data_IF_286091068848
#
_entry.id   IF_286091068848
#
_cell.length_a   1.000
_cell.length_b   1.000
_cell.length_c   1.000
_cell.angle_alpha   90.00
_cell.angle_beta   90.00
_cell.angle_gamma   90.00
#
_symmetry.space_group_name_H-M   'P 1'
#
loop_
_entity.id
_entity.type
_entity.pdbx_description
1 polymer ?
#
# COMPACT_ATOMS: atom_id res chain seq x y z
N UNK A 1 -14.10 0.75 5.21
CA UNK A 1 -13.46 2.26 5.22
C UNK A 1 -14.28 2.63 6.69
N UNK A 2 -14.15 3.49 7.74
CA UNK A 2 -14.13 4.17 8.67
C UNK A 2 -14.85 5.51 8.24
N UNK A 3 -15.99 5.67 9.05
CA UNK A 3 -16.94 7.29 9.13
C UNK A 3 -15.98 8.08 8.54
N UNK A 4 -14.83 8.36 9.46
CA UNK A 4 -13.66 9.37 9.00
C UNK A 4 -12.70 8.93 7.70
N UNK A 5 -12.42 7.92 7.28
CA UNK A 5 -11.62 7.86 6.13
C UNK A 5 -12.94 7.95 5.00
N UNK A 6 -14.12 7.59 4.94
CA UNK A 6 -15.30 7.71 4.06
C UNK A 6 -15.36 8.85 4.03
N UNK A 7 -15.61 9.70 4.98
CA UNK A 7 -15.44 11.33 4.59
C UNK A 7 -14.41 12.04 4.10
N UNK A 8 -13.27 11.64 3.89
CA UNK A 8 -11.90 12.04 3.23
C UNK A 8 -12.00 11.61 1.87
N UNK A 9 -12.03 9.91 1.50
CA UNK A 9 -11.41 9.57 0.61
C UNK A 9 -13.00 9.69 -0.28
N UNK A 10 -14.09 9.37 0.44
CA UNK A 10 -15.62 9.02 -0.71
C UNK A 10 -15.90 10.88 -1.21
N UNK A 11 -16.22 11.00 0.32
CA UNK A 11 -16.64 12.54 0.32
C UNK A 11 -16.26 13.89 0.12
N UNK A 12 -14.48 13.84 -0.16
CA UNK A 12 -13.47 14.67 -1.00
C UNK A 12 -13.17 15.71 0.52
N UNK A 13 -13.83 15.43 2.23
CA UNK A 13 -13.24 16.07 3.03
C UNK A 13 -11.86 15.89 3.10
N UNK A 14 -10.91 16.80 4.05
CA UNK A 14 -9.88 17.12 4.64
C UNK A 14 -9.56 16.50 6.01
N UNK A 15 -8.74 16.10 5.96
CA UNK A 15 -8.00 15.78 7.86
C UNK A 15 -7.64 16.76 8.12
N UNK A 16 -7.36 17.21 9.73
CA UNK A 16 -6.78 17.98 10.53
C UNK A 16 -5.68 17.69 9.61
N UNK A 17 -4.78 19.00 9.74
CA UNK A 17 -3.28 19.14 9.58
C UNK A 17 -2.76 18.60 11.21
N UNK A 18 -1.50 18.05 11.02
CA UNK A 18 -0.76 17.56 11.83
C UNK A 18 -1.32 16.13 12.67
N UNK A 19 -2.74 16.27 12.19
CA UNK A 19 -2.92 14.89 13.08
C UNK A 19 -3.22 13.35 12.62
N UNK A 20 -2.45 13.52 11.12
CA UNK A 20 -2.46 11.92 9.98
C UNK A 20 -0.82 11.36 10.39
N UNK A 21 -1.57 10.13 10.80
CA UNK A 21 -0.45 8.96 10.37
C UNK A 21 0.77 9.68 10.04
N UNK A 22 0.74 9.80 8.94
CA UNK A 22 1.91 10.22 7.45
C UNK A 22 2.71 11.41 7.63
N UNK A 23 2.21 12.26 8.63
CA UNK A 23 2.74 13.50 7.51
C UNK A 23 4.04 13.20 7.97
N UNK A 24 4.12 13.36 9.70
CA UNK A 24 6.11 12.94 9.64
C UNK A 24 6.35 11.83 9.79
N UNK A 25 5.84 10.66 8.90
CA UNK A 25 6.46 9.16 8.67
C UNK A 25 7.76 9.54 7.72
N UNK A 26 8.45 8.89 7.70
CA UNK A 26 10.06 9.03 7.37
C UNK A 26 10.68 7.46 6.85
N UNK A 27 10.04 6.24 7.26
CA UNK A 27 10.29 4.81 6.89
C UNK A 27 10.62 4.55 5.55
N UNK A 28 11.90 4.22 4.66
CA UNK A 28 11.79 3.50 3.72
C UNK A 28 10.02 2.65 3.31
N UNK A 29 9.73 3.25 2.19
CA UNK A 29 8.66 2.32 1.52
C UNK A 29 7.81 2.39 0.85
N UNK A 30 6.50 2.01 0.12
CA UNK A 30 5.37 2.39 -0.72
C UNK A 30 3.79 3.36 -0.13
N UNK A 31 3.47 3.93 -0.62
CA UNK A 31 2.65 4.45 0.04
C UNK A 31 1.14 4.21 -0.83
N UNK A 32 0.20 3.45 -0.59
CA UNK A 32 -0.91 2.74 -1.26
C UNK A 32 -2.03 3.41 -1.16
N UNK A 33 -3.01 3.13 -2.13
CA UNK A 33 -4.37 4.01 -2.05
C UNK A 33 -4.96 3.13 -1.14
N UNK A 34 -5.84 3.66 0.01
CA UNK A 34 -6.51 2.88 1.30
C UNK A 34 -7.55 2.20 0.64
N UNK A 35 -7.71 2.81 -0.37
CA UNK A 35 -9.34 2.18 -1.08
C UNK A 35 -9.15 0.91 -2.12
N UNK A 36 -7.80 0.91 -2.76
CA UNK A 36 -7.84 0.04 -3.38
C UNK A 36 -6.55 -0.99 -3.53
N UNK A 37 -5.46 -0.44 -2.08
CA UNK A 37 -3.99 -0.79 -2.52
C UNK A 37 -3.07 -0.43 -3.51
N UNK A 38 -3.77 0.29 -4.28
CA UNK A 38 -2.72 0.55 -5.73
C UNK A 38 -1.84 1.24 -5.06
N UNK A 39 -0.71 0.87 -5.39
CA UNK A 39 0.81 1.97 -5.02
C UNK A 39 0.51 3.84 -5.62
N UNK A 40 0.76 4.53 -4.92
CA UNK A 40 0.42 5.65 -5.21
C UNK A 40 2.28 6.55 -5.16
N UNK A 41 2.86 6.76 -4.06
CA UNK A 41 3.93 7.25 -3.60
C UNK A 41 4.95 6.31 -3.25
N UNK A 42 6.58 6.95 -3.50
CA UNK A 42 7.62 6.50 -2.54
C UNK A 42 7.53 7.17 -1.56
N UNK A 43 8.55 6.88 -0.60
CA UNK A 43 8.92 7.25 0.36
C UNK A 43 10.39 8.25 -0.30
N UNK A 44 11.09 8.09 -1.25
CA UNK A 44 12.03 8.61 -1.55
C UNK A 44 11.41 10.05 -2.13
N UNK A 45 10.41 10.11 -2.40
CA UNK A 45 10.06 11.21 -2.66
C UNK A 45 9.35 12.05 -2.43
N UNK A 46 9.07 11.65 -0.92
CA UNK A 46 8.49 12.41 0.25
C UNK A 46 9.37 13.62 0.77
N UNK A 47 8.44 14.85 1.14
CA UNK A 47 9.24 15.75 1.76
C UNK A 47 8.57 16.58 2.86
N UNK A 48 9.12 17.24 3.83
CA UNK A 48 8.81 17.80 4.73
C UNK A 48 8.48 19.54 4.63
N UNK A 49 7.02 19.82 4.27
CA UNK A 49 6.84 20.84 3.63
C UNK A 49 6.44 22.26 4.28
N UNK A 50 6.05 21.42 5.69
CA UNK A 50 5.62 21.96 7.05
C UNK A 50 4.14 22.53 7.11
N UNK A 51 3.37 22.07 6.30
CA UNK A 51 1.47 21.92 6.24
C UNK A 51 0.72 21.20 7.13
N UNK A 52 1.48 20.01 7.83
CA UNK A 52 0.69 19.13 8.60
C UNK A 52 0.20 17.99 7.98
N UNK A 53 0.47 17.90 6.18
CA UNK A 53 -0.16 16.59 5.54
C UNK A 53 1.23 16.29 4.96
N UNK A 54 1.00 14.71 4.56
CA UNK A 54 2.00 13.69 3.67
C UNK A 54 2.48 14.78 2.54
N UNK A 55 3.52 15.10 1.97
CA UNK A 55 4.10 15.82 1.05
C UNK A 55 4.76 15.64 0.15
N UNK A 56 4.38 14.71 -0.79
CA UNK A 56 5.36 14.58 -2.20
C UNK A 56 5.31 15.08 -3.45
N UNK A 57 6.84 15.49 -3.94
CA UNK A 57 7.34 16.12 -5.33
C UNK A 57 6.96 15.27 -6.13
N UNK A 58 6.56 13.79 -6.19
CA UNK A 58 6.60 12.81 -7.34
C UNK A 58 5.62 11.68 -6.94
N UNK A 59 4.57 11.55 -7.92
CA UNK A 59 4.03 10.05 -8.09
C UNK A 59 4.67 9.11 -8.35
N UNK A 60 4.29 8.05 -8.40
CA UNK A 60 4.92 6.57 -9.40
C UNK A 60 4.04 6.81 -10.66
N UNK A 61 4.38 6.47 -11.96
CA UNK A 61 3.69 7.23 -13.29
C UNK A 61 2.71 6.03 -13.51
N UNK A 62 1.35 7.54 -13.76
CA UNK A 62 -0.01 6.62 -13.58
C UNK A 62 -0.73 6.84 -12.53
N UNK A 63 -0.08 6.52 -11.44
CA UNK A 63 -1.02 6.49 -10.13
C UNK A 63 -2.19 7.21 -9.72
N UNK A 64 -1.58 8.87 -10.40
CA UNK A 64 -2.37 10.01 -9.77
C UNK A 64 -3.38 10.57 -10.69
N UNK A 65 -4.56 11.18 -11.09
CA UNK A 65 -5.15 11.93 -11.82
C UNK A 65 -5.34 12.77 -11.43
N UNK A 66 -5.32 14.08 -11.86
CA UNK A 66 -5.26 15.47 -11.60
C UNK A 66 -6.49 16.21 -12.00
N UNK A 67 -7.49 16.56 -11.22
CA UNK A 67 -8.29 17.56 -12.09
C UNK A 67 -8.89 19.03 -11.76
N UNK A 68 -9.01 19.86 -12.21
CA UNK A 68 -9.73 20.81 -11.65
C UNK A 68 -10.47 21.06 -10.60
N UNK A 69 -9.87 21.75 -9.57
CA UNK A 69 -11.61 21.97 -8.47
C UNK A 69 -12.49 22.69 -9.21
N UNK A 70 -13.77 22.54 -8.57
CA UNK A 70 -14.88 23.41 -9.49
C UNK A 70 -14.77 24.82 -9.54
N UNK A 71 -13.98 25.58 -8.51
CA UNK A 71 -13.43 26.69 -8.13
C UNK A 71 -12.54 26.81 -9.03
N UNK A 72 -11.78 26.37 -9.62
CA UNK A 72 -10.48 26.98 -10.40
C UNK A 72 -9.72 27.37 -9.91
N UNK A 73 -9.61 26.97 -8.37
CA UNK A 73 -8.30 27.60 -7.73
C UNK A 73 -7.48 26.32 -7.11
N UNK A 74 -7.57 25.13 -7.34
CA UNK A 74 -6.76 24.10 -6.95
C UNK A 74 -7.03 22.98 -7.90
N UNK A 75 -6.00 22.18 -7.61
CA UNK A 75 -5.93 20.97 -8.75
C UNK A 75 -6.23 19.80 -7.85
N UNK A 76 -7.59 18.92 -7.82
CA UNK A 76 -7.59 17.73 -7.03
C UNK A 76 -7.14 16.38 -7.73
N UNK A 77 -6.49 16.02 -7.01
CA UNK A 77 -5.81 14.46 -6.80
C UNK A 77 -6.12 13.23 -6.51
N UNK A 78 -6.40 12.24 -6.97
CA UNK A 78 -7.20 11.47 -7.02
C UNK A 78 -6.76 10.10 -7.62
N UNK A 79 -6.88 8.33 -6.77
CA UNK A 79 -6.50 7.70 -7.23
C UNK A 79 -7.03 7.09 -8.82
N UNK A 80 -5.65 6.99 -9.55
CA UNK A 80 -6.61 6.96 -10.99
C UNK A 80 -7.25 5.22 -11.33
N UNK A 81 -6.53 4.54 -10.50
CA UNK A 81 -7.40 3.20 -10.45
C UNK A 81 -9.02 3.22 -9.92
N UNK A 82 -9.43 3.90 -8.83
CA UNK A 82 -10.55 3.62 -8.13
C UNK A 82 -11.11 4.96 -7.87
N UNK A 83 -10.76 6.07 -7.96
CA UNK A 83 -11.00 7.11 -7.80
C UNK A 83 -10.96 8.11 -6.41
N UNK A 84 -10.58 7.29 -5.85
CA UNK A 84 -10.54 7.58 -4.31
C UNK A 84 -9.90 9.39 -3.99
N UNK A 85 -10.32 10.13 -3.57
CA UNK A 85 -9.88 11.33 -2.93
C UNK A 85 -8.51 11.13 -2.45
N UNK A 86 -7.35 11.82 -3.18
CA UNK A 86 -5.90 11.86 -1.94
C UNK A 86 -6.13 12.86 -1.23
N UNK A 87 -6.57 14.13 -1.97
CA UNK A 87 -5.75 15.73 -1.78
C UNK A 87 -6.10 16.65 -2.75
N UNK A 88 -5.11 17.39 -2.80
CA UNK A 88 -4.79 17.92 -4.18
C UNK A 88 -3.04 18.59 -4.56
N UNK A 89 -2.52 18.99 -5.66
CA UNK A 89 -1.42 19.25 -6.32
C UNK A 89 -1.11 20.92 -6.03
N UNK A 90 0.20 21.48 -6.04
CA UNK A 90 0.48 22.93 -5.93
C UNK A 90 1.55 22.64 -6.56
N UNK A 91 2.05 23.71 -7.40
CA UNK A 91 2.49 23.77 -8.23
C UNK A 91 3.65 25.29 -8.03
N UNK A 92 5.12 25.34 -8.52
CA UNK A 92 5.96 26.18 -8.72
C UNK A 92 5.58 27.00 -7.00
N UNK A 93 5.89 26.13 -6.17
CA UNK A 93 5.88 26.91 -4.75
C UNK A 93 7.79 26.76 -4.25
N UNK A 94 8.44 26.23 -4.48
CA UNK A 94 9.96 26.18 -4.75
C UNK A 94 10.55 25.07 -3.42
N UNK A 95 9.61 23.91 -3.32
CA UNK A 95 10.34 23.19 -2.25
C UNK A 95 10.87 22.24 -2.39
N UNK A 96 11.03 21.72 -3.59
CA UNK A 96 11.65 20.98 -4.25
C UNK A 96 12.25 21.31 -5.84
N UNK A 97 13.61 20.69 -6.83
CA UNK A 97 13.90 20.99 -8.26
C UNK A 97 12.76 20.68 -8.38
N UNK A 98 11.92 19.90 -8.91
CA UNK A 98 10.35 19.35 -9.12
C UNK A 98 9.58 20.66 -9.62
N UNK A 99 9.35 21.01 -8.32
CA UNK A 99 8.86 22.33 -7.97
C UNK A 99 7.02 22.04 -8.29
N UNK A 100 6.67 21.05 -7.67
CA UNK A 100 5.83 19.97 -7.71
C UNK A 100 5.75 19.57 -6.44
N UNK A 101 4.34 19.36 -5.17
CA UNK A 101 3.85 19.34 -4.14
C UNK A 101 2.44 18.54 -4.10
N UNK A 102 2.60 17.16 -4.18
CA UNK A 102 1.27 16.26 -4.12
C UNK A 102 1.30 16.45 -2.23
N UNK A 103 -0.31 16.84 -2.02
CA UNK A 103 -0.45 17.29 -0.49
C UNK A 103 -1.78 16.66 -0.22
N UNK A 104 -1.51 15.41 0.88
CA UNK A 104 -2.21 14.25 0.85
C UNK A 104 -2.67 13.93 1.79
N UNK A 105 -4.11 13.74 2.27
CA UNK A 105 -4.54 13.23 3.29
C UNK A 105 -3.92 11.86 3.80
N UNK A 106 -3.40 11.90 5.14
CA UNK A 106 -2.75 10.63 5.36
C UNK A 106 -3.92 9.31 5.27
N UNK A 107 -5.35 9.36 5.82
CA UNK A 107 -6.10 8.63 5.81
C UNK A 107 -6.39 8.12 4.59
N UNK A 108 -6.14 8.59 3.37
CA UNK A 108 -6.48 7.96 2.01
C UNK A 108 -5.16 7.02 1.69
N UNK A 109 -4.12 6.83 2.91
CA UNK A 109 -2.74 6.37 2.40
C UNK A 109 -2.58 4.94 3.11
N UNK A 110 -1.58 3.83 2.82
CA UNK A 110 -1.41 2.95 3.84
C UNK A 110 -0.01 2.69 3.42
N UNK A 111 0.80 2.97 4.27
CA UNK A 111 1.85 2.46 3.91
C UNK A 111 2.89 1.29 4.57
N UNK A 112 3.70 0.42 3.03
CA UNK A 112 4.09 -0.58 3.31
C UNK A 112 5.77 -0.44 3.05
N UNK A 113 6.31 -0.68 3.82
CA UNK A 113 7.66 -0.62 4.22
C UNK A 113 8.01 -1.37 3.63
N UNK A 114 9.63 -0.81 2.67
CA UNK A 114 10.27 -1.96 2.03
C UNK A 114 11.14 -2.24 3.14
N UNK A 115 10.88 -4.29 2.45
CA UNK A 115 11.76 -5.25 3.08
C UNK A 115 13.34 -4.80 3.31
N UNK A 116 13.99 -4.62 4.48
CA UNK A 116 15.31 -4.82 4.77
C UNK A 116 15.63 -5.64 4.21
N UNK A 117 17.03 -5.03 3.10
CA UNK A 117 17.77 -7.09 2.97
C UNK A 117 18.50 -7.01 4.24
N UNK A 118 18.09 -8.32 4.85
CA UNK A 118 18.67 -8.55 6.17
C UNK A 118 17.46 -8.98 7.76
N UNK A 119 16.04 -8.34 7.31
CA UNK A 119 15.77 -8.86 8.67
C UNK A 119 14.47 -9.65 8.37
N UNK A 120 14.43 -11.03 8.50
CA UNK A 120 13.64 -11.91 8.21
C UNK A 120 12.88 -12.37 9.74
N UNK A 121 11.51 -12.06 9.90
CA UNK A 121 10.76 -12.00 11.10
C UNK A 121 10.61 -13.28 11.07
N UNK A 122 11.18 -13.68 13.28
CA UNK A 122 11.39 -14.47 13.05
C UNK A 122 10.25 -15.25 13.69
N UNK A 123 9.54 -16.07 12.91
CA UNK A 123 8.47 -17.39 13.09
C UNK A 123 9.20 -18.72 12.69
N UNK A 124 8.94 -19.37 13.91
CA UNK A 124 9.39 -20.66 14.24
C UNK A 124 9.58 -21.53 12.95
N UNK A 125 10.52 -22.08 12.73
CA UNK A 125 10.90 -23.39 11.74
C UNK A 125 9.78 -24.42 11.10
N UNK A 126 10.57 -24.85 10.67
CA UNK A 126 10.98 -26.14 9.88
C UNK A 126 12.06 -26.07 8.90
N UNK A 127 12.85 -26.99 8.86
CA UNK A 127 13.73 -27.02 8.29
C UNK A 127 13.62 -28.47 7.13
N UNK A 128 13.52 -28.02 5.73
CA UNK A 128 12.95 -28.98 4.60
C UNK A 128 14.85 -28.93 4.02
N UNK A 129 15.67 -30.12 3.60
CA UNK A 129 17.06 -29.91 3.32
C UNK A 129 16.86 -29.91 1.97
N UNK A 130 17.87 -29.07 1.65
CA UNK A 130 18.38 -27.99 0.55
C UNK A 130 18.01 -29.01 -0.39
N UNK A 131 17.66 -29.06 -1.64
CA UNK A 131 18.38 -29.48 -3.15
C UNK A 131 18.68 -28.46 -3.19
N UNK A 132 20.38 -28.55 -3.94
CA UNK A 132 20.62 -27.71 -4.94
C UNK A 132 20.01 -27.09 -6.37
N UNK A 133 20.19 -25.81 -6.21
CA UNK A 133 19.37 -24.86 -6.87
C UNK A 133 18.32 -24.94 -7.16
N UNK A 134 17.21 -24.92 -5.94
CA UNK A 134 15.96 -24.45 -5.83
C UNK A 134 15.40 -23.53 -4.51
N UNK A 135 14.89 -22.37 -4.46
CA UNK A 135 14.72 -21.89 -3.30
C UNK A 135 13.09 -21.47 -3.21
N UNK A 136 12.75 -22.02 -1.98
CA UNK A 136 11.22 -22.24 -1.52
C UNK A 136 11.47 -20.40 -0.93
N UNK A 137 10.03 -19.79 -1.50
CA UNK A 137 9.39 -18.88 -0.88
C UNK A 137 7.59 -19.24 -0.33
N UNK A 138 7.88 -18.38 0.92
CA UNK A 138 6.09 -18.28 1.55
C UNK A 138 5.35 -17.30 0.93
N UNK A 139 4.32 -17.07 0.68
CA UNK A 139 3.07 -15.83 0.41
C UNK A 139 1.89 -16.09 1.42
N UNK A 140 1.79 -14.97 1.82
CA UNK A 140 0.45 -14.79 2.40
C UNK A 140 -0.48 -13.97 1.18
N UNK A 141 -1.70 -14.58 0.92
CA UNK A 141 -2.71 -13.65 0.08
C UNK A 141 -4.11 -14.13 0.29
N UNK A 142 -5.16 -13.39 0.22
CA UNK A 142 -6.73 -12.96 0.13
C UNK A 142 -7.06 -14.74 -0.12
N UNK A 143 -7.39 -14.73 -1.50
CA UNK A 143 -7.60 -15.39 -2.61
C UNK A 143 -6.79 -16.64 -3.15
N UNK A 144 -6.45 -17.80 -2.54
CA UNK A 144 -5.08 -18.40 -2.69
C UNK A 144 -5.34 -19.43 -4.37
N UNK A 145 -6.33 -19.23 -5.08
CA UNK A 145 -6.74 -19.59 -6.48
C UNK A 145 -5.97 -18.76 -6.99
N UNK A 146 -6.59 -17.55 -7.27
CA UNK A 146 -5.77 -16.84 -7.63
C UNK A 146 -4.00 -16.61 -7.68
N UNK A 147 -3.80 -15.84 -6.63
CA UNK A 147 -2.59 -16.37 -6.37
C UNK A 147 -1.74 -17.47 -6.57
N UNK A 148 -1.56 -18.87 -6.71
CA UNK A 148 -1.87 -20.27 -7.38
C UNK A 148 -1.32 -19.88 -8.62
N UNK A 149 -2.50 -19.24 -9.18
CA UNK A 149 -2.72 -19.27 -10.62
C UNK A 149 -1.48 -18.37 -11.13
N UNK A 150 -1.57 -17.37 -10.76
CA UNK A 150 -0.65 -16.04 -11.11
C UNK A 150 0.49 -16.63 -10.62
N UNK A 151 1.37 -17.02 -9.63
CA UNK A 151 2.81 -17.64 -9.44
C UNK A 151 3.04 -19.06 -10.11
N UNK A 152 2.28 -19.79 -10.65
CA UNK A 152 2.67 -20.61 -11.75
C UNK A 152 3.00 -19.83 -12.69
N UNK A 153 2.22 -19.09 -13.28
CA UNK A 153 3.09 -18.46 -14.91
C UNK A 153 4.52 -17.60 -14.65
N UNK A 154 4.63 -17.13 -13.68
CA UNK A 154 6.24 -16.62 -13.15
C UNK A 154 7.23 -17.45 -14.13
N UNK A 155 7.86 -16.57 -14.54
CA UNK A 155 9.19 -17.53 -15.41
C UNK A 155 9.88 -17.81 -14.14
N UNK A 156 10.63 -18.87 -13.83
CA UNK A 156 11.60 -19.87 -12.99
C UNK A 156 10.49 -20.29 -11.70
N UNK A 157 9.64 -20.35 -11.57
CA UNK A 157 8.40 -20.51 -10.62
C UNK A 157 8.26 -22.50 -10.96
N UNK A 158 8.80 -23.36 -10.29
CA UNK A 158 9.05 -25.05 -10.77
C UNK A 158 7.64 -25.56 -10.41
N UNK A 159 6.96 -25.16 -9.25
CA UNK A 159 5.83 -25.74 -8.06
C UNK A 159 5.49 -24.92 -7.95
N UNK A 160 4.35 -24.35 -7.55
CA UNK A 160 3.15 -23.81 -6.39
C UNK A 160 2.44 -24.62 -5.41
N UNK A 161 1.93 -24.29 -4.36
CA UNK A 161 1.43 -25.28 -3.63
C UNK A 161 0.78 -24.30 -2.31
N UNK A 162 -0.62 -24.14 -2.74
CA UNK A 162 -1.77 -23.42 -1.88
C UNK A 162 -1.92 -24.10 -0.44
N UNK A 163 -2.36 -23.08 0.40
CA UNK A 163 -2.41 -23.93 1.86
C UNK A 163 -2.49 -22.82 2.65
N UNK A 164 -2.80 -23.67 4.32
CA UNK A 164 -3.14 -22.35 5.23
C UNK A 164 -1.80 -22.65 6.33
N UNK A 165 -1.70 -21.67 6.84
CA UNK A 165 -0.95 -21.80 7.92
C UNK A 165 -1.13 -20.89 9.06
N UNK A 166 -0.52 -20.89 10.36
CA UNK A 166 -0.94 -20.14 11.61
C UNK A 166 -1.74 -20.26 12.43
N UNK A 167 -2.88 -21.39 11.69
CA UNK A 167 -3.93 -21.67 12.67
C UNK A 167 -3.38 -23.01 13.70
N UNK A 168 -4.64 -23.46 14.69
CA UNK A 168 -3.76 -24.45 15.26
C UNK A 168 -4.55 -25.72 14.99
N UNK A 169 -5.53 -25.93 14.45
CA UNK A 169 -5.72 -27.07 13.74
C UNK A 169 -4.94 -27.79 12.54
N UNK A 170 -4.32 -28.44 12.69
CA UNK A 170 -4.24 -29.66 11.33
C UNK A 170 -4.63 -29.67 10.35
N UNK A 171 -4.65 -29.30 9.52
CA UNK A 171 -5.08 -30.06 7.84
C UNK A 171 -6.15 -29.09 8.14
N UNK A 172 -6.63 -27.78 8.78
CA UNK A 172 -8.37 -27.68 8.68
C UNK A 172 -8.60 -27.47 6.90
N UNK A 173 -10.06 -27.96 6.84
CA UNK A 173 -10.72 -27.48 5.91
C UNK A 173 -11.16 -26.31 5.36
N UNK A 174 -11.43 -25.64 3.94
CA UNK A 174 -11.85 -24.25 3.45
C UNK A 174 -12.87 -24.12 4.57
N UNK A 175 -13.83 -24.82 4.55
CA UNK A 175 -15.28 -24.21 5.41
C UNK A 175 -15.15 -24.07 7.00
N UNK A 176 -13.89 -25.07 7.67
CA UNK A 176 -13.46 -24.58 8.86
C UNK A 176 -12.43 -23.20 9.00
N UNK A 177 -11.84 -22.94 7.90
CA UNK A 177 -10.99 -21.38 7.62
C UNK A 177 -11.97 -20.32 7.27
N UNK A 178 -13.11 -20.45 6.61
CA UNK A 178 -13.91 -19.80 6.72
C UNK A 178 -14.47 -19.16 7.93
N UNK A 179 -14.88 -20.47 8.67
CA UNK A 179 -16.17 -20.33 9.91
C UNK A 179 -14.82 -19.41 10.69
N UNK A 180 -13.75 -19.05 10.49
CA UNK A 180 -12.84 -18.51 11.85
C UNK A 180 -12.75 -19.58 13.01
N UNK A 181 -13.24 -21.05 12.86
CA UNK A 181 -13.09 -21.90 14.04
C UNK A 181 -11.77 -22.61 13.92
N UNK A 182 -10.76 -22.16 13.43
CA UNK A 182 -9.32 -22.87 13.75
C UNK A 182 -8.18 -22.42 14.36
N UNK A 183 -8.74 -21.12 15.01
CA UNK A 183 -7.84 -20.51 15.94
C UNK A 183 -7.27 -19.52 15.42
#
# INVERSE_FOLDING_TARGET
LTPEERRVIVDKGTEAPFTGRYYDHREAGVYHCRQCGAPLYRSADKFDAGCGWPSFDDEIPGAVMRTPDADGRRTEITCAKCGAHLGHVFLNEGFTPKNTRHCVNSVSLLFEPEAKAGEQPAAGGEQTQKKEGTETAIFAGGCFWGVEYLLSKMPGVLKVESGYTGGRTENPTYEQVCSHTTG
#
